data_IF_104551216146
#
_entry.id   IF_104551216146
#
_cell.length_a   1.000
_cell.length_b   1.000
_cell.length_c   1.000
_cell.angle_alpha   90.00
_cell.angle_beta   90.00
_cell.angle_gamma   90.00
#
_symmetry.space_group_name_H-M   'P 1'
#
loop_
_entity.id
_entity.type
_entity.pdbx_description
1 polymer ?
#
# COMPACT_ATOMS: atom_id res chain seq x y z
N UNK A 1 8.03 25.56 24.69
CA UNK A 1 9.21 27.10 25.04
C UNK A 1 10.65 26.74 24.31
N UNK A 2 11.29 26.99 22.92
CA UNK A 2 12.57 27.92 23.23
C UNK A 2 12.87 28.34 21.74
N UNK A 3 12.96 29.76 21.78
CA UNK A 3 13.36 30.24 20.55
C UNK A 3 14.48 30.79 19.72
N UNK A 4 14.20 31.08 18.65
CA UNK A 4 15.09 31.70 17.85
C UNK A 4 16.27 31.46 17.58
N UNK A 5 17.19 32.01 16.38
CA UNK A 5 16.77 33.15 15.74
C UNK A 5 17.93 32.82 14.29
N UNK A 6 17.50 33.26 12.98
CA UNK A 6 18.22 33.55 11.96
C UNK A 6 19.11 34.78 11.62
N UNK A 7 20.13 34.64 11.45
CA UNK A 7 21.01 35.80 10.80
C UNK A 7 21.85 35.50 9.52
N UNK A 8 21.73 35.94 8.51
CA UNK A 8 22.72 35.92 7.12
C UNK A 8 23.79 37.26 7.18
N UNK A 9 24.71 37.01 6.45
CA UNK A 9 25.85 38.34 5.58
C UNK A 9 26.93 38.42 6.24
N UNK A 10 27.90 38.07 5.70
CA UNK A 10 28.56 38.46 4.84
C UNK A 10 30.15 39.09 4.34
N UNK A 11 30.65 38.96 3.11
CA UNK A 11 31.55 39.57 2.69
C UNK A 11 32.94 39.24 3.24
N UNK A 12 34.05 39.14 2.66
CA UNK A 12 34.90 40.14 2.00
C UNK A 12 36.04 39.49 0.71
N UNK A 13 36.15 40.37 -0.25
CA UNK A 13 37.08 40.27 -1.35
C UNK A 13 38.62 40.79 -1.36
N UNK A 14 39.07 39.59 -1.82
CA UNK A 14 40.94 40.21 -2.34
C UNK A 14 41.16 39.70 -3.61
N UNK A 15 40.99 40.44 -4.26
CA UNK A 15 41.67 40.59 -6.02
C UNK A 15 43.33 40.84 -5.72
N UNK A 16 44.50 40.09 -5.97
CA UNK A 16 45.21 40.51 -6.28
C UNK A 16 45.92 40.04 -8.02
N UNK A 17 46.12 40.62 -8.76
CA UNK A 17 46.69 40.73 -9.80
C UNK A 17 48.15 40.95 -9.35
N UNK A 18 48.95 39.88 -10.28
CA UNK A 18 50.27 40.16 -10.66
C UNK A 18 50.24 39.08 -11.79
N UNK A 19 50.74 39.72 -12.99
CA UNK A 19 51.16 39.47 -14.39
C UNK A 19 52.92 39.37 -14.58
N UNK A 20 53.39 38.46 -15.27
CA UNK A 20 54.62 38.44 -15.15
C UNK A 20 54.62 37.23 -16.78
N UNK A 21 55.66 38.39 -17.38
CA UNK A 21 55.52 37.51 -18.80
C UNK A 21 57.12 36.61 -18.56
N UNK A 22 57.07 35.57 -19.23
CA UNK A 22 58.05 34.39 -19.74
C UNK A 22 57.80 33.72 -20.63
N UNK A 23 58.65 33.63 -22.10
CA UNK A 23 58.63 32.24 -22.93
C UNK A 23 60.40 32.19 -22.95
N UNK A 24 60.31 31.30 -24.05
CA UNK A 24 60.05 29.57 -23.68
C UNK A 24 61.41 28.90 -23.22
N UNK A 25 61.26 27.56 -23.10
CA UNK A 25 62.25 26.53 -23.04
C UNK A 25 61.74 25.33 -21.63
N UNK A 26 62.49 23.98 -22.48
CA UNK A 26 62.81 22.81 -22.45
C UNK A 26 61.61 22.07 -22.09
N UNK A 27 61.08 20.63 -22.48
CA UNK A 27 61.66 19.46 -22.71
C UNK A 27 60.99 18.96 -21.06
N UNK A 28 59.87 17.82 -20.62
CA UNK A 28 60.20 16.90 -20.13
C UNK A 28 59.02 16.50 -19.10
N UNK A 29 57.61 15.30 -19.88
CA UNK A 29 56.88 14.42 -18.70
C UNK A 29 56.11 15.22 -18.03
N UNK A 30 55.24 15.49 -18.67
CA UNK A 30 53.84 15.58 -17.95
C UNK A 30 52.94 14.65 -18.62
N UNK A 31 52.67 13.45 -17.68
CA UNK A 31 51.51 12.35 -17.77
C UNK A 31 50.37 13.08 -18.33
N UNK A 32 49.97 12.64 -19.07
CA UNK A 32 48.32 12.54 -19.31
C UNK A 32 47.43 11.99 -18.51
N UNK A 33 47.52 12.55 -17.73
CA UNK A 33 45.90 11.77 -16.63
C UNK A 33 44.71 12.06 -17.96
N UNK A 34 44.46 10.64 -18.69
CA UNK A 34 43.24 10.46 -19.36
C UNK A 34 42.00 11.18 -18.42
N UNK A 35 41.66 12.14 -18.25
CA UNK A 35 40.22 12.30 -17.32
C UNK A 35 39.08 11.81 -18.21
N UNK A 36 39.35 10.50 -17.59
CA UNK A 36 37.77 9.56 -18.19
C UNK A 36 36.96 10.27 -17.64
N UNK A 37 35.83 10.68 -18.99
CA UNK A 37 34.59 11.39 -18.74
C UNK A 37 33.77 10.40 -17.80
N UNK A 38 32.50 10.70 -16.91
CA UNK A 38 32.05 9.99 -16.56
C UNK A 38 30.84 9.11 -17.85
N UNK A 39 30.93 8.26 -17.49
CA UNK A 39 30.72 6.51 -18.31
C UNK A 39 29.58 6.92 -19.47
N UNK A 40 30.14 7.80 -21.05
CA UNK A 40 28.71 7.80 -21.85
C UNK A 40 28.14 6.26 -21.64
N UNK A 41 26.98 5.97 -21.11
CA UNK A 41 25.61 5.04 -21.78
C UNK A 41 25.25 4.84 -23.05
N UNK A 42 25.33 3.60 -23.79
CA UNK A 42 25.52 3.87 -24.72
C UNK A 42 24.27 4.36 -25.67
N UNK A 43 24.23 4.96 -26.17
CA UNK A 43 22.75 6.07 -27.07
C UNK A 43 22.40 5.00 -27.86
N UNK A 44 21.00 4.97 -27.61
CA UNK A 44 20.46 4.17 -28.70
C UNK A 44 20.22 4.92 -29.86
N UNK A 45 20.50 4.89 -31.00
CA UNK A 45 20.28 5.56 -32.35
C UNK A 45 19.03 5.77 -32.31
N UNK A 46 18.17 4.51 -32.71
CA UNK A 46 16.59 4.77 -32.53
C UNK A 46 16.11 3.67 -31.13
N UNK A 47 15.28 4.54 -30.88
CA UNK A 47 14.40 3.30 -29.55
C UNK A 47 13.02 3.86 -30.01
N UNK A 48 12.42 2.38 -29.00
CA UNK A 48 10.58 2.51 -28.70
C UNK A 48 10.75 2.52 -27.14
N UNK A 49 10.07 3.33 -27.01
CA UNK A 49 9.31 3.81 -25.42
C UNK A 49 8.01 3.17 -25.12
N UNK A 50 7.23 2.28 -24.49
CA UNK A 50 6.43 1.62 -24.27
C UNK A 50 6.04 1.54 -23.05
N UNK A 51 4.68 2.39 -22.28
CA UNK A 51 4.75 1.67 -20.66
C UNK A 51 2.95 0.70 -21.30
N UNK A 52 3.14 -0.59 -20.28
CA UNK A 52 1.75 -1.19 -20.91
C UNK A 52 1.69 -2.00 -19.12
N UNK A 53 0.76 -2.12 -19.10
CA UNK A 53 0.21 -2.74 -17.77
C UNK A 53 -0.15 -4.29 -17.90
N UNK A 54 0.13 -5.20 -16.88
CA UNK A 54 -0.20 -6.76 -16.89
C UNK A 54 -1.14 -6.91 -15.67
N UNK A 55 -2.19 -7.81 -15.70
CA UNK A 55 -3.19 -7.94 -14.44
C UNK A 55 -3.07 -9.19 -14.46
N UNK A 56 -3.29 -10.16 -13.02
CA UNK A 56 -3.19 -11.33 -12.91
C UNK A 56 -4.25 -11.51 -11.48
N UNK A 57 -5.01 -12.68 -11.53
CA UNK A 57 -5.82 -12.73 -10.75
C UNK A 57 -5.76 -13.86 -9.78
N UNK A 58 -5.88 -14.24 -8.38
CA UNK A 58 -5.99 -15.05 -7.50
C UNK A 58 -7.41 -15.59 -6.99
N UNK A 59 -7.67 -16.26 -6.65
CA UNK A 59 -8.56 -16.60 -4.98
C UNK A 59 -7.78 -16.23 -4.03
N UNK A 60 -8.78 -15.51 -3.09
CA UNK A 60 -8.32 -15.23 -1.99
C UNK A 60 -7.71 -16.36 -1.30
N UNK A 61 -6.95 -16.53 0.05
CA UNK A 61 -6.50 -17.14 0.53
C UNK A 61 -6.28 -16.55 1.96
N UNK A 62 -6.62 -15.23 2.61
CA UNK A 62 -6.61 -14.70 3.54
C UNK A 62 -7.68 -13.50 3.40
N UNK A 63 -8.38 -13.01 4.94
CA UNK A 63 -9.30 -12.34 4.93
C UNK A 63 -9.24 -11.20 6.32
N UNK A 64 -9.16 -9.89 5.69
CA UNK A 64 -9.54 -9.26 7.18
C UNK A 64 -10.74 -8.93 7.35
N UNK A 65 -11.07 -9.31 8.80
CA UNK A 65 -12.91 -8.36 9.04
C UNK A 65 -12.42 -7.41 10.31
N UNK A 66 -13.00 -6.29 10.04
CA UNK A 66 -12.89 -5.37 10.70
C UNK A 66 -14.21 -5.38 11.78
N UNK A 67 -14.08 -5.51 13.18
CA UNK A 67 -15.03 -5.48 13.78
C UNK A 67 -15.00 -4.03 15.02
N UNK A 68 -15.55 -3.89 15.63
CA UNK A 68 -15.93 -2.99 16.66
C UNK A 68 -16.80 -2.97 17.93
N UNK A 69 -16.17 -2.81 19.35
CA UNK A 69 -17.31 -2.23 20.10
C UNK A 69 -17.62 -1.48 20.64
N UNK A 70 -18.41 -0.50 20.78
CA UNK A 70 -18.96 0.90 20.98
C UNK A 70 -19.41 0.79 22.49
N UNK A 71 -19.36 1.74 23.29
CA UNK A 71 -20.13 1.72 24.34
C UNK A 71 -20.84 3.16 24.62
N UNK A 72 -21.43 3.80 25.62
CA UNK A 72 -22.17 5.10 25.96
C UNK A 72 -22.15 4.79 27.23
N UNK A 73 -22.09 6.01 28.05
CA UNK A 73 -22.31 6.36 29.53
C UNK A 73 -21.86 7.70 30.10
N UNK A 74 -22.40 8.16 30.55
CA UNK A 74 -22.36 9.24 31.92
C UNK A 74 -20.79 9.81 31.53
N UNK A 75 -19.75 9.34 31.64
CA UNK A 75 -18.55 9.38 31.89
C UNK A 75 -17.82 8.56 31.42
N UNK A 76 -16.24 9.47 30.42
CA UNK A 76 -15.51 8.98 30.22
C UNK A 76 -14.80 7.66 30.79
N UNK A 77 -14.66 7.53 32.16
CA UNK A 77 -14.08 6.25 33.03
C UNK A 77 -15.27 5.15 32.56
N UNK A 78 -16.49 5.02 32.95
CA UNK A 78 -17.35 4.15 32.67
C UNK A 78 -17.43 3.68 31.02
N UNK A 79 -17.54 4.51 30.12
CA UNK A 79 -17.38 4.22 28.92
C UNK A 79 -15.57 3.39 28.61
N UNK A 80 -14.91 3.73 29.16
CA UNK A 80 -13.42 3.22 29.04
C UNK A 80 -13.06 1.87 29.90
N UNK A 81 -14.17 1.79 31.40
CA UNK A 81 -14.06 0.28 31.78
C UNK A 81 -15.10 -0.86 30.73
N UNK A 82 -15.92 0.12 30.14
CA UNK A 82 -17.32 -1.01 29.26
C UNK A 82 -16.18 -1.36 27.91
N UNK A 83 -15.60 -0.54 27.43
CA UNK A 83 -14.77 -0.88 26.10
C UNK A 83 -13.72 -2.17 26.76
N UNK A 84 -13.04 -1.65 28.16
CA UNK A 84 -11.73 -2.88 28.05
C UNK A 84 -12.36 -4.02 28.51
N UNK A 85 -13.83 -3.90 29.46
CA UNK A 85 -14.53 -5.79 29.41
C UNK A 85 -14.63 -6.34 28.21
N UNK A 86 -15.28 -5.65 27.19
CA UNK A 86 -15.74 -6.20 25.70
C UNK A 86 -14.70 -6.54 24.89
N UNK A 87 -12.98 -5.58 25.11
CA UNK A 87 -11.64 -6.06 24.63
C UNK A 87 -11.22 -7.60 25.21
N UNK A 88 -11.43 -7.92 26.82
CA UNK A 88 -11.20 -8.99 27.23
C UNK A 88 -12.31 -10.25 26.93
N UNK A 89 -13.74 -9.61 26.55
CA UNK A 89 -13.70 -10.94 26.31
C UNK A 89 -14.08 -11.18 24.75
N UNK A 90 -14.23 -10.25 23.95
CA UNK A 90 -14.02 -10.33 22.38
C UNK A 90 -12.32 -11.23 22.18
N UNK A 91 -11.43 -10.80 22.58
CA UNK A 91 -9.92 -11.32 22.50
C UNK A 91 -10.00 -12.93 23.14
N UNK A 92 -10.84 -13.25 23.74
CA UNK A 92 -10.84 -14.62 24.59
C UNK A 92 -11.66 -15.08 23.51
N UNK A 93 -12.55 -15.30 22.95
CA UNK A 93 -13.38 -15.79 22.41
C UNK A 93 -12.86 -16.21 21.02
N UNK A 94 -12.29 -14.70 20.70
CA UNK A 94 -11.10 -15.33 19.31
C UNK A 94 -10.30 -15.77 19.44
N UNK A 95 -9.05 -15.89 20.36
CA UNK A 95 -8.40 -16.82 20.71
C UNK A 95 -8.87 -18.36 21.15
N UNK A 96 -9.51 -18.26 21.76
CA UNK A 96 -10.51 -19.75 21.73
C UNK A 96 -10.76 -20.74 20.90
N UNK A 97 -11.18 -19.87 19.67
CA UNK A 97 -11.47 -20.20 18.48
C UNK A 97 -10.48 -20.60 17.40
N UNK A 98 -9.12 -19.59 18.10
CA UNK A 98 -8.21 -19.94 17.56
C UNK A 98 -7.05 -19.29 16.79
N UNK A 99 -7.54 -17.67 16.91
CA UNK A 99 -6.57 -16.62 16.39
C UNK A 99 -5.74 -16.71 17.63
N UNK A 100 -3.99 -15.67 16.67
CA UNK A 100 -3.31 -15.21 17.69
C UNK A 100 -3.32 -14.12 17.70
N UNK A 101 -2.69 -13.70 19.19
CA UNK A 101 -2.82 -12.14 19.31
C UNK A 101 -2.34 -11.38 18.06
N UNK A 102 -0.98 -11.86 17.44
CA UNK A 102 -0.41 -11.20 16.53
C UNK A 102 -1.56 -11.06 14.75
N UNK A 103 -3.06 -11.69 15.25
CA UNK A 103 -4.23 -11.49 14.06
C UNK A 103 -5.51 -10.79 14.78
N UNK A 104 -4.97 -10.37 16.19
CA UNK A 104 -5.91 -9.69 16.44
C UNK A 104 -5.45 -8.01 16.72
N UNK A 105 -5.69 -6.88 15.94
CA UNK A 105 -4.56 -5.78 16.12
C UNK A 105 -6.28 -4.63 16.13
N UNK A 106 -5.85 -3.79 17.25
CA UNK A 106 -6.23 -2.76 17.50
C UNK A 106 -6.20 -1.45 16.07
N UNK A 107 -7.34 -1.69 15.37
CA UNK A 107 -7.33 -0.05 14.54
C UNK A 107 -7.89 1.20 14.98
N UNK A 108 -8.90 0.94 15.82
CA UNK A 108 -9.03 2.25 16.51
C UNK A 108 -9.63 2.15 17.82
N UNK A 109 -9.11 3.42 18.76
CA UNK A 109 -9.59 3.28 20.05
C UNK A 109 -9.85 5.03 20.22
N UNK A 110 -11.24 5.51 20.44
CA UNK A 110 -11.83 6.90 20.53
C UNK A 110 -12.75 6.33 21.08
N UNK A 111 -12.67 8.20 22.60
CA UNK A 111 -13.37 8.16 23.85
C UNK A 111 -13.81 9.16 23.93
N UNK A 112 -15.17 10.63 23.54
CA UNK A 112 -15.89 11.49 23.22
C UNK A 112 -16.76 11.59 23.76
N UNK A 113 -16.92 12.83 23.79
CA UNK A 113 -17.83 13.48 24.82
C UNK A 113 -18.71 13.53 23.22
N UNK A 114 -20.28 12.79 23.63
CA UNK A 114 -21.50 13.31 22.45
C UNK A 114 -22.43 14.29 22.92
N UNK A 115 -22.21 14.87 21.74
CA UNK A 115 -23.12 16.02 21.53
C UNK A 115 -24.37 16.38 21.34
N UNK A 116 -24.97 14.91 20.72
CA UNK A 116 -26.07 14.09 20.38
C UNK A 116 -27.16 14.05 21.37
N UNK A 117 -27.40 15.28 21.73
CA UNK A 117 -29.08 15.64 22.50
C UNK A 117 -29.55 16.61 22.63
N UNK A 118 -29.89 17.53 21.59
CA UNK A 118 -31.04 18.52 22.01
C UNK A 118 -32.24 18.78 22.38
N UNK A 119 -32.33 17.24 23.28
CA UNK A 119 -33.47 17.22 23.96
C UNK A 119 -33.33 17.40 25.92
N UNK A 120 -31.67 17.44 26.16
CA UNK A 120 -31.73 17.87 27.36
C UNK A 120 -30.24 18.74 27.50
N UNK A 121 -29.89 20.00 27.39
CA UNK A 121 -28.86 20.34 27.25
C UNK A 121 -27.83 19.95 28.57
N UNK A 122 -28.16 19.52 29.50
CA UNK A 122 -27.64 19.58 30.80
C UNK A 122 -27.18 18.53 31.16
N UNK A 123 -26.93 17.02 30.12
CA UNK A 123 -26.83 15.80 30.33
C UNK A 123 -25.59 15.58 29.30
N UNK A 124 -24.49 15.58 29.70
CA UNK A 124 -22.88 14.97 28.84
C UNK A 124 -23.34 13.90 28.43
N UNK A 125 -23.17 13.17 27.52
CA UNK A 125 -22.51 11.86 27.75
C UNK A 125 -21.78 11.53 26.87
N UNK A 126 -20.76 10.51 27.25
CA UNK A 126 -19.67 10.46 26.25
C UNK A 126 -20.22 8.57 25.56
N UNK A 127 -19.59 8.60 24.21
CA UNK A 127 -19.77 7.90 23.28
C UNK A 127 -18.04 7.11 23.31
N UNK A 128 -18.10 5.91 23.41
CA UNK A 128 -16.46 4.96 22.98
C UNK A 128 -16.87 4.31 21.97
N UNK A 129 -15.64 4.02 21.14
CA UNK A 129 -15.54 2.92 20.20
C UNK A 129 -14.08 2.39 20.21
N UNK A 130 -13.60 0.90 20.40
CA UNK A 130 -12.68 0.08 20.14
C UNK A 130 -12.87 -0.57 18.99
N UNK A 131 -12.23 -0.43 18.01
CA UNK A 131 -12.37 -1.09 16.34
C UNK A 131 -10.76 -2.17 16.43
N UNK A 132 -10.85 -3.38 15.66
CA UNK A 132 -9.64 -4.41 15.58
C UNK A 132 -10.19 -4.71 14.30
N UNK A 133 -9.32 -5.18 13.33
CA UNK A 133 -8.33 -5.56 12.44
C UNK A 133 -8.18 -7.48 12.84
N UNK A 134 -9.22 -8.23 12.65
CA UNK A 134 -8.86 -9.19 12.55
C UNK A 134 -8.25 -10.46 11.59
N UNK A 135 -7.00 -11.07 11.35
CA UNK A 135 -6.80 -11.29 10.04
C UNK A 135 -7.14 -12.83 10.16
N UNK A 136 -7.62 -13.43 9.13
CA UNK A 136 -7.71 -15.14 8.81
C UNK A 136 -7.28 -15.42 8.04
N UNK A 137 -6.66 -16.78 7.91
CA UNK A 137 -6.01 -17.29 6.89
C UNK A 137 -6.87 -18.23 5.86
N UNK A 138 -7.69 -18.55 6.89
CA UNK A 138 -9.02 -19.16 6.46
C UNK A 138 -10.53 -18.75 6.11
N UNK A 139 -10.23 -18.45 4.34
CA UNK A 139 -11.27 -17.92 4.26
C UNK A 139 -12.83 -18.02 4.44
N UNK A 140 -12.95 -19.34 3.92
CA UNK A 140 -14.20 -20.36 4.47
C UNK A 140 -14.67 -20.25 5.83
N UNK A 141 -13.76 -20.14 7.02
CA UNK A 141 -13.71 -19.70 8.08
C UNK A 141 -14.29 -18.27 8.57
N UNK A 142 -14.44 -17.19 7.70
CA UNK A 142 -14.94 -15.93 7.98
C UNK A 142 -15.94 -16.08 8.48
N UNK A 143 -17.37 -16.30 8.25
CA UNK A 143 -18.52 -16.58 8.72
C UNK A 143 -18.42 -16.70 10.33
N UNK A 144 -18.02 -17.99 10.27
CA UNK A 144 -18.04 -18.65 11.84
C UNK A 144 -17.01 -17.30 12.77
N UNK A 145 -15.63 -17.01 12.08
CA UNK A 145 -15.13 -15.78 12.74
C UNK A 145 -16.25 -14.76 13.56
N UNK A 146 -17.28 -13.82 12.46
CA UNK A 146 -18.21 -13.48 12.25
C UNK A 146 -18.64 -13.48 13.61
N UNK A 147 -19.37 -14.49 13.61
CA UNK A 147 -20.58 -15.42 14.53
C UNK A 147 -19.88 -15.19 15.86
N UNK A 148 -18.44 -15.96 16.13
CA UNK A 148 -17.79 -15.57 17.37
C UNK A 148 -17.65 -14.40 17.74
N UNK A 149 -16.98 -13.32 16.67
CA UNK A 149 -16.80 -12.06 17.22
C UNK A 149 -17.73 -11.16 17.87
N UNK A 150 -19.09 -11.59 17.34
CA UNK A 150 -20.35 -11.29 17.65
C UNK A 150 -20.70 -11.69 19.15
N UNK A 151 -20.84 -13.06 19.29
CA UNK A 151 -21.16 -13.50 20.76
C UNK A 151 -20.03 -13.32 21.57
N UNK A 152 -18.87 -12.73 21.17
CA UNK A 152 -17.95 -12.67 22.51
C UNK A 152 -17.70 -10.83 22.81
N UNK A 153 -18.44 -10.21 22.05
CA UNK A 153 -18.96 -8.70 22.05
C UNK A 153 -19.10 -7.82 21.11
N UNK A 154 -18.62 -8.29 20.06
CA UNK A 154 -18.53 -6.97 18.78
C UNK A 154 -19.71 -6.56 18.68
N UNK A 155 -20.48 -4.70 18.62
CA UNK A 155 -20.79 -4.95 18.48
C UNK A 155 -21.80 -4.47 16.45
N UNK A 156 -20.56 -4.38 15.87
CA UNK A 156 -20.27 -3.93 14.78
C UNK A 156 -19.26 -4.61 13.86
N UNK A 157 -20.10 -5.24 12.55
CA UNK A 157 -18.88 -5.37 11.14
C UNK A 157 -19.19 -4.67 10.63
N UNK A 158 -17.87 -3.54 10.86
CA UNK A 158 -17.54 -2.64 9.79
C UNK A 158 -17.01 -2.87 8.49
N UNK A 159 -16.20 -3.73 8.28
CA UNK A 159 -15.88 -4.02 6.67
C UNK A 159 -15.29 -5.63 7.37
N UNK A 160 -15.66 -6.37 5.86
CA UNK A 160 -14.94 -7.31 5.02
C UNK A 160 -14.03 -7.22 3.79
N UNK A 161 -12.63 -7.63 4.15
CA UNK A 161 -11.84 -7.38 2.74
C UNK A 161 -11.23 -9.06 3.05
N UNK A 162 -11.60 -9.60 1.06
CA UNK A 162 -10.32 -10.77 1.14
C UNK A 162 -9.54 -10.13 -0.11
N UNK A 163 -8.51 -10.92 0.11
CA UNK A 163 -6.69 -10.24 0.07
C UNK A 163 -6.32 -11.93 -0.16
N UNK A 164 -4.45 -11.47 -0.37
CA UNK A 164 -4.00 -12.41 -0.88
C UNK A 164 -2.76 -13.05 0.57
N UNK A 165 -2.21 -13.45 0.69
CA UNK A 165 -1.02 -13.62 1.72
C UNK A 165 -0.17 -13.08 0.94
N UNK A 166 1.15 -12.80 1.82
CA UNK A 166 2.16 -12.12 1.28
C UNK A 166 2.94 -13.00 0.27
N UNK A 167 3.22 -14.42 0.71
CA UNK A 167 3.57 -15.36 -0.43
C UNK A 167 2.75 -15.47 -1.80
N UNK A 168 1.34 -15.68 -1.68
CA UNK A 168 0.20 -15.37 -2.67
C UNK A 168 0.04 -14.23 -3.71
N UNK A 169 0.53 -13.20 -3.19
CA UNK A 169 0.90 -11.54 -3.77
C UNK A 169 2.11 -11.91 -4.51
N UNK A 170 2.87 -12.36 -4.00
CA UNK A 170 4.56 -12.63 -4.40
C UNK A 170 4.37 -13.14 -5.76
N UNK A 171 4.06 -14.16 -5.62
CA UNK A 171 3.71 -15.93 -6.85
C UNK A 171 2.52 -14.73 -7.88
N UNK A 172 1.25 -14.07 -7.78
CA UNK A 172 0.71 -13.57 -8.22
C UNK A 172 1.11 -11.53 -9.28
N UNK A 173 2.12 -11.30 -8.38
CA UNK A 173 2.96 -10.14 -9.03
C UNK A 173 3.79 -10.68 -10.34
N UNK A 174 4.56 -11.93 -10.04
CA UNK A 174 5.12 -12.52 -10.76
C UNK A 174 4.38 -12.23 -12.03
N UNK A 175 2.95 -13.04 -12.18
CA UNK A 175 2.38 -13.22 -13.07
C UNK A 175 1.91 -12.16 -13.89
N UNK A 176 1.71 -11.15 -12.90
CA UNK A 176 1.23 -9.60 -13.28
C UNK A 176 2.56 -8.90 -14.19
N UNK A 177 3.40 -9.45 -13.64
CA UNK A 177 4.73 -8.82 -14.71
C UNK A 177 5.37 -9.02 -15.93
N UNK A 178 5.00 -10.68 -15.91
CA UNK A 178 5.27 -11.47 -17.02
C UNK A 178 4.50 -10.89 -18.14
N UNK A 179 2.59 -10.44 -18.16
CA UNK A 179 1.55 -10.49 -18.69
C UNK A 179 2.40 -8.84 -19.14
N UNK A 180 2.73 -7.68 -18.15
CA UNK A 180 2.77 -6.36 -18.40
C UNK A 180 4.31 -6.47 -19.43
N UNK A 181 4.71 -7.82 -19.44
CA UNK A 181 5.99 -7.26 -20.11
C UNK A 181 5.77 -8.11 -21.80
N UNK A 182 4.83 -9.24 -21.99
CA UNK A 182 3.97 -9.51 -23.24
C UNK A 182 3.22 -8.78 -23.61
N UNK A 183 2.34 -7.82 -22.76
CA UNK A 183 2.07 -6.30 -23.87
C UNK A 183 2.76 -5.49 -24.38
N UNK A 184 4.10 -5.28 -23.25
CA UNK A 184 4.79 -4.00 -23.87
C UNK A 184 5.67 -4.39 -25.41
N UNK A 185 5.87 -5.78 -25.13
CA UNK A 185 6.44 -6.21 -26.42
C UNK A 185 5.29 -6.53 -27.57
N UNK A 186 4.20 -6.80 -27.47
CA UNK A 186 3.38 -6.72 -28.66
C UNK A 186 3.23 -5.14 -28.90
N UNK A 187 2.91 -4.16 -28.01
CA UNK A 187 3.27 -3.17 -28.14
C UNK A 187 3.93 -2.11 -29.12
N UNK A 188 5.40 -2.72 -28.75
CA UNK A 188 6.71 -2.25 -29.19
C UNK A 188 7.21 -2.60 -30.32
N UNK A 189 6.72 -4.18 -31.10
CA UNK A 189 6.51 -4.83 -32.46
C UNK A 189 4.98 -4.06 -33.27
N UNK A 190 4.38 -3.57 -32.63
CA UNK A 190 3.20 -2.41 -33.39
C UNK A 190 3.88 -1.22 -33.88
N UNK A 191 4.51 -0.68 -32.83
CA UNK A 191 4.88 0.80 -33.04
C UNK A 191 6.29 0.52 -33.37
N UNK A 192 7.06 -0.29 -34.00
CA UNK A 192 8.30 -0.52 -34.71
C UNK A 192 8.05 -0.68 -36.18
N UNK A 193 6.81 -1.66 -36.47
CA UNK A 193 6.21 -2.09 -37.95
C UNK A 193 5.72 -0.69 -38.26
N UNK A 194 5.03 -0.07 -37.75
CA UNK A 194 4.24 1.30 -38.18
C UNK A 194 4.98 1.94 -38.43
N UNK A 195 6.55 2.35 -38.11
CA UNK A 195 7.50 3.26 -38.18
C UNK A 195 8.56 2.82 -38.88
N UNK A 196 8.52 1.99 -40.04
CA UNK A 196 9.45 0.97 -40.84
C UNK A 196 10.86 0.53 -40.39
N UNK A 197 10.44 0.45 -38.39
CA UNK A 197 11.61 -0.16 -37.62
C UNK A 197 11.42 -1.81 -37.70
N UNK A 198 12.23 -2.26 -37.07
CA UNK A 198 12.38 -3.77 -36.43
C UNK A 198 12.96 -3.50 -35.05
N UNK A 199 12.48 -4.09 -33.56
CA UNK A 199 12.74 -4.61 -32.54
C UNK A 199 13.78 -5.17 -32.43
N UNK A 200 14.91 -4.56 -31.71
CA UNK A 200 16.54 -5.41 -31.38
C UNK A 200 16.25 -6.17 -30.20
N UNK A 201 15.99 -5.48 -29.29
CA UNK A 201 15.68 -5.90 -27.87
C UNK A 201 15.63 -5.03 -26.89
N UNK A 202 14.88 -5.12 -25.51
CA UNK A 202 14.90 -4.42 -24.59
C UNK A 202 16.38 -3.80 -23.92
N UNK A 203 16.29 -2.60 -23.65
CA UNK A 203 17.58 -1.68 -23.48
C UNK A 203 17.07 -1.26 -21.72
N UNK A 204 16.09 -0.85 -21.70
CA UNK A 204 16.27 -0.56 -19.92
C UNK A 204 14.34 -1.07 -19.60
N UNK A 205 14.87 -2.01 -18.75
CA UNK A 205 13.13 -2.14 -18.03
C UNK A 205 12.95 -1.45 -16.79
N UNK A 206 12.04 -1.06 -16.68
CA UNK A 206 11.97 -0.46 -15.24
C UNK A 206 10.02 -1.06 -14.78
N UNK A 207 9.77 -1.04 -13.32
CA UNK A 207 8.72 -1.41 -12.92
C UNK A 207 8.43 -0.16 -11.95
N UNK A 208 7.19 0.50 -12.53
CA UNK A 208 6.40 0.96 -11.31
C UNK A 208 5.68 0.32 -10.26
N UNK A 209 5.66 0.76 -8.54
CA UNK A 209 5.07 0.46 -7.58
C UNK A 209 3.83 -0.47 -8.28
N UNK A 210 3.62 -1.87 -7.85
CA UNK A 210 2.32 -2.54 -8.37
C UNK A 210 1.19 -1.97 -6.85
N UNK A 211 0.15 -2.26 -7.94
CA UNK A 211 -0.98 -2.26 -6.90
C UNK A 211 -1.86 -3.52 -6.53
N UNK A 212 -2.24 -3.55 -5.77
CA UNK A 212 -3.22 -4.96 -4.99
C UNK A 212 -4.41 -4.68 -4.78
N UNK A 213 -5.34 -4.96 -5.48
CA UNK A 213 -6.89 -4.42 -5.59
C UNK A 213 -7.77 -5.57 -4.21
N UNK A 214 -7.58 -5.61 -3.35
CA UNK A 214 -8.64 -6.57 -2.55
C UNK A 214 -9.82 -6.70 -3.27
N UNK A 215 -10.66 -7.62 -3.05
CA UNK A 215 -12.08 -8.46 -2.78
C UNK A 215 -12.57 -7.41 -1.58
N UNK A 216 -13.61 -6.61 -2.34
CA UNK A 216 -14.23 -6.23 -0.95
C UNK A 216 -15.71 -6.71 -1.11
N UNK A 217 -16.14 -7.27 0.22
CA UNK A 217 -17.87 -7.14 1.07
C UNK A 217 -18.14 -6.00 0.11
N UNK A 218 -19.62 -5.80 -0.56
CA UNK A 218 -20.36 -4.60 -0.21
C UNK A 218 -21.44 -4.56 0.70
N UNK A 219 -21.19 -3.54 1.30
CA UNK A 219 -22.00 -3.19 2.96
C UNK A 219 -23.75 -3.84 2.67
N UNK A 220 -24.49 -3.63 1.28
CA UNK A 220 -25.37 -4.05 1.06
C UNK A 220 -25.60 -5.47 1.38
N UNK A 221 -24.55 -6.77 0.88
CA UNK A 221 -24.24 -8.02 1.36
C UNK A 221 -24.72 -8.24 2.76
N UNK A 222 -23.81 -7.22 3.61
CA UNK A 222 -23.93 -7.74 5.09
C UNK A 222 -24.96 -7.07 5.86
N UNK A 223 -26.08 -6.02 5.22
CA UNK A 223 -26.97 -5.77 6.00
C UNK A 223 -28.67 -6.91 5.90
N UNK A 224 -28.09 -8.19 5.27
CA UNK A 224 -29.15 -8.93 4.98
C UNK A 224 -29.60 -9.63 6.22
N UNK A 225 -28.86 -9.93 7.01
CA UNK A 225 -29.02 -11.71 8.41
C UNK A 225 -29.78 -10.56 9.70
N UNK A 226 -30.85 -10.52 8.73
CA UNK A 226 -31.96 -9.66 10.24
C UNK A 226 -32.89 -11.19 9.95
N UNK A 227 -32.83 -12.58 10.73
CA UNK A 227 -33.61 -13.01 11.34
C UNK A 227 -33.24 -14.57 12.03
N UNK A 228 -33.59 -13.76 13.51
CA UNK A 228 -32.94 -15.17 13.88
C UNK A 228 -33.19 -16.97 13.86
N UNK A 229 -31.76 -17.61 13.38
CA UNK A 229 -31.99 -18.96 13.03
C UNK A 229 -31.16 -19.73 12.92
N UNK A 230 -29.87 -20.30 13.53
CA UNK A 230 -29.01 -21.09 13.28
C UNK A 230 -28.52 -21.55 12.12
N UNK A 231 -28.37 -20.33 11.42
CA UNK A 231 -27.94 -20.28 9.98
C UNK A 231 -26.85 -19.27 9.86
N UNK A 232 -25.02 -20.17 10.16
CA UNK A 232 -24.06 -19.33 9.78
C UNK A 232 -23.78 -18.53 8.93
N UNK A 233 -23.26 -17.48 9.06
CA UNK A 233 -23.46 -16.04 8.34
C UNK A 233 -22.26 -16.28 6.98
N UNK A 234 -23.51 -16.41 5.52
CA UNK A 234 -22.67 -16.82 4.65
C UNK A 234 -22.08 -15.86 3.71
N UNK A 235 -20.38 -15.59 3.58
CA UNK A 235 -19.84 -14.55 2.93
C UNK A 235 -19.75 -14.92 1.56
N UNK A 236 -19.78 -14.62 0.44
CA UNK A 236 -19.43 -14.84 -0.89
C UNK A 236 -18.30 -13.79 -1.13
N UNK A 237 -16.89 -14.31 -1.75
CA UNK A 237 -15.56 -13.92 -2.07
C UNK A 237 -15.78 -13.97 -3.96
N UNK A 238 -14.84 -13.33 -4.32
CA UNK A 238 -14.52 -12.90 -5.35
C UNK A 238 -12.79 -12.99 -5.62
N UNK A 239 -12.48 -13.27 -6.80
CA UNK A 239 -11.08 -13.06 -7.66
C UNK A 239 -10.25 -11.98 -6.88
N UNK A 240 -9.20 -11.57 -5.86
CA UNK A 240 -8.02 -10.76 -6.41
C UNK A 240 -7.18 -10.41 -7.21
N UNK A 241 -7.42 -8.88 -7.76
CA UNK A 241 -6.19 -8.56 -9.10
C UNK A 241 -5.20 -7.86 -8.56
N UNK A 242 -4.00 -8.40 -8.79
CA UNK A 242 -2.53 -7.46 -8.95
C UNK A 242 -1.96 -6.98 -10.18
N UNK A 243 -2.06 -5.75 -10.27
CA UNK A 243 -1.53 -4.70 -11.30
C UNK A 243 -0.62 -4.52 -11.25
N UNK A 244 0.26 -4.69 -12.16
CA UNK A 244 2.02 -3.98 -12.38
C UNK A 244 1.84 -3.48 -14.11
N UNK A 245 2.37 -2.37 -13.78
CA UNK A 245 2.86 -1.36 -14.80
C UNK A 245 4.31 -0.95 -15.02
N UNK A 246 4.78 -1.82 -16.30
CA UNK A 246 6.23 -1.51 -16.91
C UNK A 246 6.25 -0.40 -17.73
N UNK A 247 7.50 0.12 -17.82
CA UNK A 247 8.41 1.28 -18.58
C UNK A 247 9.52 0.31 -19.01
N UNK A 248 9.05 0.37 -20.52
CA UNK A 248 10.18 -0.55 -21.31
C UNK A 248 10.65 0.49 -21.96
N UNK A 249 11.91 0.45 -22.46
CA UNK A 249 12.69 1.29 -23.87
C UNK A 249 13.64 -0.04 -24.84
N UNK A 250 12.98 0.07 -25.47
CA UNK A 250 13.74 -1.23 -26.69
C UNK A 250 14.33 -0.57 -28.04
N UNK A 251 15.27 -1.52 -27.92
CA UNK A 251 16.64 -0.67 -29.05
C UNK A 251 15.50 -1.00 -30.50
N UNK A 252 15.94 -0.36 -31.88
CA UNK A 252 15.57 -0.19 -32.44
C UNK A 252 16.28 -0.47 -34.11
N UNK A 253 16.40 -0.74 -35.09
CA UNK A 253 16.61 -0.98 -36.29
C UNK A 253 15.88 0.23 -37.62
N UNK A 254 16.33 0.03 -39.07
CA UNK A 254 15.60 -0.08 -40.22
C UNK A 254 15.27 -1.60 -40.71
N UNK A 255 14.15 -1.87 -40.82
CA UNK A 255 13.68 -2.74 -41.55
C UNK A 255 14.07 -3.11 -42.80
#
# INVERSE_FOLDING_TARGET
MDRRLMTAAGLVLLVALAGCAGLPGSTGDAGTAANAAPGEEPALDRSIEVTADGVATAEPDRATIRVAVTATGDDSAAVRDELSAADESLRAALTDWGLTEDDIRTERYDVRESYETRDNPDRTTYQGVHSYALTIDDVDAVGEVIDVAIDGGADEVERIEFGLSEEREREVRAQAIENAMANADGDAAVLANSSGLEVTGAYRVSTADAGVTPYRVAESAMAGGGDGGDAATGVETGDVSVRVSVNVVYGAEQA
#
